data_IF_578381918859
#
_entry.id   IF_578381918859
#
_cell.length_a   1.000
_cell.length_b   1.000
_cell.length_c   1.000
_cell.angle_alpha   90.00
_cell.angle_beta   90.00
_cell.angle_gamma   90.00
#
_symmetry.space_group_name_H-M   'P 1'
#
loop_
_entity.id
_entity.type
_entity.pdbx_description
1 polymer ?
#
# COMPACT_ATOMS: atom_id res chain seq x y z
N UNK A 1 9.72 1.48 19.01
CA UNK A 1 9.71 2.88 17.10
C UNK A 1 8.84 2.13 16.41
N UNK A 2 7.68 2.59 15.85
CA UNK A 2 7.12 2.17 15.00
C UNK A 2 7.56 2.22 13.47
N UNK A 3 7.64 1.04 12.91
CA UNK A 3 7.93 0.66 11.76
C UNK A 3 7.01 0.49 10.82
N UNK A 4 6.90 0.84 9.41
CA UNK A 4 5.72 0.74 8.49
C UNK A 4 5.73 0.03 7.42
N UNK A 5 5.87 -0.66 6.89
CA UNK A 5 5.40 -1.26 5.17
C UNK A 5 4.34 -0.96 4.52
N UNK A 6 4.44 0.38 3.50
CA UNK A 6 3.12 0.21 2.76
C UNK A 6 3.26 -0.21 1.81
N UNK A 7 2.01 -0.94 1.75
CA UNK A 7 2.08 -1.66 0.10
C UNK A 7 0.76 -1.15 -0.82
N UNK A 8 1.50 -0.98 -2.17
CA UNK A 8 0.19 -0.90 -3.07
C UNK A 8 -0.32 -1.54 -3.90
N UNK A 9 -1.12 -2.03 -3.77
CA UNK A 9 -1.84 -2.87 -5.48
C UNK A 9 -2.03 -1.79 -6.36
N UNK A 10 -1.42 -2.76 -7.68
CA UNK A 10 -1.09 -1.99 -8.58
C UNK A 10 -2.16 -3.24 -9.55
N UNK A 11 -3.09 -2.87 -10.31
CA UNK A 11 -3.76 -3.41 -11.30
C UNK A 11 -4.35 -2.71 -12.33
N UNK A 12 -5.48 -2.28 -12.33
CA UNK A 12 -5.83 -1.24 -13.60
C UNK A 12 -5.77 0.18 -13.58
N UNK A 13 -4.89 0.67 -12.57
CA UNK A 13 -4.88 2.11 -12.70
C UNK A 13 -3.59 2.60 -12.17
N UNK A 14 -2.63 1.81 -13.11
CA UNK A 14 -0.99 2.09 -13.27
C UNK A 14 -0.62 3.30 -13.20
N UNK A 15 -1.44 4.11 -13.97
CA UNK A 15 -0.78 5.54 -14.09
C UNK A 15 -0.81 6.21 -13.06
N UNK A 16 -1.06 6.05 -11.71
CA UNK A 16 -1.95 6.31 -10.27
C UNK A 16 -0.50 5.98 -9.61
N UNK A 17 0.34 4.97 -9.93
CA UNK A 17 1.51 4.15 -8.64
C UNK A 17 2.51 5.74 -8.00
N UNK A 18 2.97 6.44 -9.38
CA UNK A 18 3.57 7.58 -8.83
C UNK A 18 3.28 8.43 -8.03
N UNK A 19 2.16 8.69 -8.43
CA UNK A 19 1.63 10.00 -7.43
C UNK A 19 0.84 8.90 -6.08
N UNK A 20 0.81 8.16 -5.77
CA UNK A 20 0.62 7.04 -4.99
C UNK A 20 1.82 7.13 -4.03
N UNK A 21 3.23 6.78 -4.34
CA UNK A 21 4.36 6.27 -4.06
C UNK A 21 5.15 8.01 -3.22
N UNK A 22 4.89 8.90 -4.07
CA UNK A 22 5.19 10.56 -3.84
C UNK A 22 4.35 10.75 -2.38
N UNK A 23 2.86 10.27 -2.53
CA UNK A 23 2.43 10.69 -1.37
C UNK A 23 2.75 9.99 -0.20
N UNK A 24 3.06 8.53 -0.55
CA UNK A 24 3.81 8.16 0.75
C UNK A 24 5.35 8.75 1.35
N UNK A 25 6.10 8.90 0.23
CA UNK A 25 7.51 9.26 0.39
C UNK A 25 7.12 10.76 1.81
N UNK A 26 6.13 11.71 1.41
CA UNK A 26 5.96 13.10 1.99
C UNK A 26 4.99 13.01 3.43
N UNK A 27 4.82 11.69 3.65
CA UNK A 27 3.84 11.65 5.10
C UNK A 27 4.96 12.32 6.05
N UNK A 28 4.13 12.87 7.46
CA UNK A 28 4.85 13.62 8.04
C UNK A 28 5.49 12.04 8.82
N UNK A 29 4.90 10.81 8.91
CA UNK A 29 5.19 9.82 9.55
C UNK A 29 5.44 9.30 8.43
N UNK A 30 6.78 8.60 7.81
CA UNK A 30 6.92 8.15 6.70
C UNK A 30 7.32 6.58 7.21
N UNK A 31 6.72 5.83 5.80
CA UNK A 31 6.68 4.55 6.19
C UNK A 31 8.47 4.06 5.94
N UNK A 32 9.37 2.61 6.39
CA UNK A 32 10.43 2.59 6.09
C UNK A 32 10.60 1.59 4.84
N UNK A 33 9.67 1.21 4.53
CA UNK A 33 9.46 0.55 3.30
C UNK A 33 8.29 0.54 2.20
N UNK A 34 8.14 1.04 1.02
CA UNK A 34 6.98 1.22 0.28
C UNK A 34 7.17 -0.20 -0.85
N UNK A 35 6.53 -0.74 -0.72
CA UNK A 35 6.26 -1.89 -2.31
C UNK A 35 4.88 -2.12 -3.10
N UNK A 36 5.25 -2.38 -4.25
CA UNK A 36 4.26 -2.68 -4.69
C UNK A 36 3.65 -3.93 -5.09
N UNK A 37 2.36 -4.85 -5.30
CA UNK A 37 1.94 -6.09 -5.40
C UNK A 37 1.43 -5.19 -7.02
N UNK A 38 2.02 -5.78 -8.06
CA UNK A 38 0.73 -5.83 -9.56
C UNK A 38 0.31 -7.00 -9.49
N UNK A 39 -0.68 -7.08 -9.47
CA UNK A 39 -1.77 -8.03 -9.74
C UNK A 39 -2.09 -8.54 -11.39
N UNK A 40 -2.19 -9.34 -11.82
CA UNK A 40 -2.14 -9.73 -13.31
C UNK A 40 -3.32 -9.01 -13.66
N UNK A 41 -3.60 -8.50 -14.70
CA UNK A 41 -4.80 -8.11 -15.68
C UNK A 41 -4.54 -8.80 -17.14
N UNK A 42 -5.59 -8.58 -17.85
CA UNK A 42 -5.29 -9.50 -18.92
C UNK A 42 -5.62 -8.20 -20.31
N UNK A 43 -5.18 -7.79 -19.94
CA UNK A 43 -5.07 -6.40 -20.92
C UNK A 43 -3.17 -5.60 -20.64
N UNK A 44 -2.75 -6.45 -19.73
CA UNK A 44 -1.50 -6.29 -19.41
C UNK A 44 -1.24 -4.87 -18.37
N UNK A 45 0.06 -4.92 -18.07
CA UNK A 45 0.02 -3.59 -17.26
C UNK A 45 1.87 -3.20 -17.90
N UNK A 46 2.16 -2.03 -18.83
CA UNK A 46 3.21 -1.97 -18.94
C UNK A 46 4.57 -1.46 -17.76
N UNK A 47 3.90 -0.74 -16.97
CA UNK A 47 4.76 0.02 -16.73
C UNK A 47 6.30 -0.58 -15.92
N UNK A 48 6.99 0.20 -15.68
CA UNK A 48 8.37 -0.19 -15.03
C UNK A 48 8.34 0.14 -13.97
N UNK A 49 7.97 -0.66 -12.98
CA UNK A 49 8.40 -1.07 -11.68
C UNK A 49 9.61 -0.25 -11.06
N UNK A 50 10.54 -0.26 -11.83
CA UNK A 50 12.06 0.12 -11.30
C UNK A 50 11.94 1.08 -11.74
N UNK A 51 11.22 2.17 -12.36
CA UNK A 51 11.31 3.53 -12.64
C UNK A 51 10.46 4.52 -11.61
N UNK A 52 9.88 3.89 -10.73
CA UNK A 52 9.37 4.38 -9.78
C UNK A 52 9.77 4.38 -8.29
N UNK A 53 10.32 5.83 -8.23
CA UNK A 53 11.23 6.83 -7.41
C UNK A 53 10.24 6.64 -5.98
N UNK A 54 11.16 6.01 -5.60
CA UNK A 54 10.80 5.53 -4.00
C UNK A 54 10.09 4.17 -3.84
N UNK A 55 10.03 3.42 -4.69
CA UNK A 55 9.89 2.02 -4.51
C UNK A 55 10.84 1.20 -4.28
N UNK A 56 10.89 0.51 -3.30
CA UNK A 56 11.83 -0.46 -2.74
C UNK A 56 11.83 -1.58 -3.24
N UNK A 57 10.63 -1.85 -3.52
CA UNK A 57 10.43 -3.80 -3.85
C UNK A 57 8.58 -3.51 -4.41
N UNK A 58 9.20 -4.96 -5.33
CA UNK A 58 7.43 -5.42 -5.76
C UNK A 58 7.79 -6.46 -6.47
N UNK A 59 6.23 -6.50 -6.61
CA UNK A 59 6.18 -8.41 -6.91
C UNK A 59 5.24 -8.17 -7.70
N UNK A 60 5.18 -9.06 -9.08
CA UNK A 60 4.78 -9.00 -10.23
C UNK A 60 3.85 -10.23 -10.11
N UNK A 61 2.38 -10.79 -10.26
CA UNK A 61 2.18 -11.88 -10.42
C UNK A 61 1.13 -12.00 -11.81
N UNK A 62 1.74 -13.57 -12.10
CA UNK A 62 0.97 -13.76 -13.46
C UNK A 62 -0.11 -14.01 -13.40
N UNK A 63 -0.91 -14.33 -12.36
CA UNK A 63 -2.26 -14.66 -11.86
C UNK A 63 -3.15 -13.79 -11.24
N UNK A 64 -4.53 -13.21 -11.80
CA UNK A 64 -5.32 -12.60 -10.83
C UNK A 64 -5.55 -12.95 -9.29
N UNK A 65 -4.58 -12.38 -8.66
CA UNK A 65 -5.27 -12.91 -6.98
C UNK A 65 -6.50 -12.38 -6.39
N UNK A 66 -6.94 -11.62 -7.25
CA UNK A 66 -8.07 -10.41 -6.43
C UNK A 66 -7.36 -10.14 -5.57
N UNK A 67 -8.16 -9.87 -4.15
CA UNK A 67 -7.88 -9.04 -2.86
C UNK A 67 -6.66 -9.71 -2.21
N UNK A 68 -6.74 -10.91 -2.45
CA UNK A 68 -5.63 -11.75 -1.46
C UNK A 68 -4.15 -11.27 -1.70
N UNK A 69 -3.81 -11.35 -3.01
CA UNK A 69 -1.97 -11.13 -3.47
C UNK A 69 -1.08 -9.85 -2.34
N UNK A 70 -2.16 -9.10 -2.73
CA UNK A 70 -1.66 -7.58 -1.69
C UNK A 70 -1.54 -8.35 -0.20
N UNK A 71 -2.41 -8.80 0.60
CA UNK A 71 -1.99 -9.56 2.09
C UNK A 71 -1.07 -10.61 1.83
N UNK A 72 -1.05 -11.63 0.56
CA UNK A 72 0.27 -12.33 1.56
C UNK A 72 1.59 -11.69 1.16
N UNK A 73 1.63 -10.40 0.07
CA UNK A 73 2.96 -9.63 0.16
C UNK A 73 2.97 -9.36 1.61
N UNK A 74 1.81 -9.04 2.29
CA UNK A 74 2.43 -8.54 3.66
C UNK A 74 3.09 -9.60 4.77
N UNK A 75 2.55 -10.65 4.57
CA UNK A 75 3.21 -11.75 5.32
C UNK A 75 4.55 -11.84 5.17
N UNK A 76 5.49 -10.88 3.94
CA UNK A 76 6.96 -11.20 3.95
C UNK A 76 7.29 -9.26 4.92
N UNK A 77 6.91 -8.87 5.28
CA UNK A 77 6.47 -7.62 5.90
C UNK A 77 7.35 -7.94 7.18
N UNK A 78 9.03 -7.34 7.77
CA UNK A 78 9.34 -7.59 8.57
C UNK A 78 8.90 -6.54 9.69
N UNK A 79 8.59 -5.20 9.35
CA UNK A 79 7.88 -4.33 10.03
C UNK A 79 7.20 -4.54 11.29
N UNK A 80 6.61 -3.57 12.19
CA UNK A 80 5.86 -3.99 13.14
C UNK A 80 4.56 -3.68 12.84
N UNK A 81 4.39 -2.50 11.49
CA UNK A 81 2.72 -2.33 10.59
C UNK A 81 3.32 -2.37 9.44
N UNK A 82 2.04 -3.25 9.15
CA UNK A 82 1.70 -2.90 7.29
C UNK A 82 0.33 -2.22 6.70
N UNK A 83 0.60 -1.10 6.02
CA UNK A 83 -0.66 -0.66 5.36
C UNK A 83 -0.99 -0.53 3.75
N UNK A 84 -1.77 -1.22 3.32
CA UNK A 84 -2.34 -1.53 2.07
C UNK A 84 -3.09 -0.29 1.44
N UNK A 85 -2.79 -0.46 0.32
CA UNK A 85 -3.72 0.64 -0.78
C UNK A 85 -4.07 0.13 -1.47
N UNK A 86 -5.21 0.64 -1.95
CA UNK A 86 -6.12 0.08 -3.62
C UNK A 86 -5.30 1.21 -4.52
N UNK A 87 -5.40 0.77 -5.90
CA UNK A 87 -4.73 1.39 -7.06
C UNK A 87 -5.49 3.34 -7.11
N UNK A 88 -6.47 3.43 -6.79
CA UNK A 88 -7.31 4.81 -6.76
C UNK A 88 -6.92 5.50 -5.28
N UNK A 89 -6.16 4.63 -3.86
CA UNK A 89 -6.31 5.69 -3.00
C UNK A 89 -4.94 6.44 -2.79
N UNK A 90 -4.93 7.78 -1.89
CA UNK A 90 -3.52 8.69 -2.16
C UNK A 90 -4.06 9.02 -0.94
N UNK A 91 -3.15 8.81 0.13
CA UNK A 91 -3.38 9.13 1.29
C UNK A 91 -3.12 10.49 1.72
N UNK A 92 -3.74 11.35 2.69
CA UNK A 92 -3.32 12.77 2.63
C UNK A 92 -1.84 12.35 3.52
N UNK A 93 -1.37 13.68 3.64
CA UNK A 93 -0.04 14.01 4.14
C UNK A 93 0.60 13.25 5.81
N UNK A 94 -1.04 13.05 7.28
CA UNK A 94 -0.91 12.64 8.04
C UNK A 94 -1.62 11.77 8.44
N UNK A 95 -1.91 10.72 7.56
CA UNK A 95 -2.59 9.95 7.50
C UNK A 95 -1.77 8.64 8.57
N UNK A 96 -0.46 8.39 8.42
CA UNK A 96 -0.21 7.84 8.87
C UNK A 96 -0.07 7.76 10.62
N UNK A 97 0.51 8.89 10.42
CA UNK A 97 0.49 9.99 12.01
C UNK A 97 -0.62 9.42 12.64
N UNK A 98 -2.00 10.15 12.35
CA UNK A 98 -3.91 9.72 12.75
C UNK A 98 -3.92 8.07 12.83
N UNK A 99 -3.18 7.49 11.93
CA UNK A 99 -3.60 5.68 12.14
C UNK A 99 -2.62 5.34 13.11
N UNK A 100 -1.23 5.60 13.40
CA UNK A 100 -1.13 5.29 14.61
C UNK A 100 -1.34 5.72 16.40
N UNK A 101 -1.79 7.38 16.14
CA UNK A 101 -2.45 7.55 17.17
C UNK A 101 -3.88 7.19 17.63
N UNK A 102 -4.51 6.16 16.39
CA UNK A 102 -5.75 5.64 16.64
C UNK A 102 -5.52 4.21 17.25
N UNK A 103 -4.71 3.33 16.93
CA UNK A 103 -4.32 1.96 17.10
C UNK A 103 -3.61 2.28 18.24
N UNK A 104 -2.79 3.33 19.02
CA UNK A 104 -2.18 3.19 20.85
C UNK A 104 -3.59 3.40 21.17
N UNK A 105 -4.79 3.74 20.97
CA UNK A 105 -5.97 4.29 21.88
C UNK A 105 -6.84 2.92 21.49
N UNK A 106 -6.68 2.41 20.56
CA UNK A 106 -8.05 1.13 19.89
C UNK A 106 -7.13 0.00 20.08
N UNK A 107 -6.17 -0.13 19.38
CA UNK A 107 -4.68 -1.60 19.00
C UNK A 107 -6.15 -2.10 18.06
N UNK A 108 -5.92 -2.21 17.14
CA UNK A 108 -6.97 -2.67 15.87
C UNK A 108 -6.43 -2.86 14.63
N UNK A 109 -7.43 -2.92 13.34
CA UNK A 109 -7.35 -2.12 12.18
C UNK A 109 -7.87 -1.56 12.02
N UNK A 110 -7.06 -0.78 11.19
CA UNK A 110 -7.89 1.00 10.44
C UNK A 110 -7.69 1.14 9.20
N UNK A 111 -9.01 1.64 9.14
CA UNK A 111 -9.47 1.63 7.42
C UNK A 111 -9.93 3.39 7.53
N UNK A 112 -9.32 3.99 5.88
CA UNK A 112 -9.66 4.96 5.98
C UNK A 112 -11.31 5.36 5.20
N UNK A 113 -12.08 4.39 4.94
CA UNK A 113 -13.65 4.05 4.74
C UNK A 113 -14.24 3.54 5.70
N UNK A 114 -15.05 3.99 6.73
CA UNK A 114 -15.40 3.27 7.54
C UNK A 114 -16.87 2.41 6.94
N UNK A 115 -16.46 1.69 6.00
CA UNK A 115 -17.85 0.93 4.99
C UNK A 115 -17.91 -0.75 5.65
N UNK A 116 -19.30 -0.80 6.07
CA UNK A 116 -19.45 -2.45 6.56
C UNK A 116 -18.83 -3.43 5.67
N UNK A 117 -18.61 -3.13 4.59
CA UNK A 117 -17.99 -4.06 3.43
C UNK A 117 -16.68 -3.72 3.36
N UNK A 118 -16.08 -3.05 4.04
CA UNK A 118 -14.34 -2.74 3.61
C UNK A 118 -13.77 -3.23 4.93
N UNK A 119 -13.10 -4.28 5.06
CA UNK A 119 -12.30 -4.48 5.89
C UNK A 119 -10.56 -4.14 5.56
N UNK A 120 -10.05 -3.06 5.98
CA UNK A 120 -8.56 -2.78 5.52
C UNK A 120 -7.76 -3.33 6.52
#
# INVERSE_FOLDING_TARGET
MNSITAIVNVYRRPQNLEMQVKSLVNQSVKPDQIWAWRNYHKDGNDLDLSSVAGLERWFDSNYNWKYYGRFAAALLADTEFVAIFDDDTVPGKDWFLNCLNSIEKDNGIMGSAGDRKSVV
#
